data_IF_707848075722
#
_entry.id   IF_707848075722
#
_cell.length_a   1.000
_cell.length_b   1.000
_cell.length_c   1.000
_cell.angle_alpha   90.00
_cell.angle_beta   90.00
_cell.angle_gamma   90.00
#
_symmetry.space_group_name_H-M   'P 1'
#
loop_
_entity.id
_entity.type
_entity.pdbx_description
1 polymer ?
#
# COMPACT_ATOMS: atom_id res chain seq x y z
N UNK A 1 43.59 51.25 -16.84
CA UNK A 1 45.04 51.99 -17.22
C UNK A 1 45.74 50.58 -16.78
N UNK A 2 46.82 49.55 -17.73
CA UNK A 2 46.90 49.35 -18.67
C UNK A 2 46.74 48.31 -19.41
N UNK A 3 46.40 47.53 -20.19
CA UNK A 3 47.02 46.76 -20.98
C UNK A 3 48.44 46.16 -21.11
N UNK A 4 48.57 44.56 -21.43
CA UNK A 4 48.55 44.69 -23.24
C UNK A 4 49.19 43.42 -23.53
N UNK A 5 48.81 42.47 -24.56
CA UNK A 5 49.74 41.30 -24.83
C UNK A 5 50.30 40.37 -24.46
N UNK A 6 50.00 39.19 -24.67
CA UNK A 6 50.03 38.69 -26.68
C UNK A 6 51.55 37.60 -26.80
N UNK A 7 51.21 36.86 -26.96
CA UNK A 7 52.47 35.82 -27.65
C UNK A 7 51.96 34.66 -28.44
N UNK A 8 51.68 34.61 -29.64
CA UNK A 8 51.63 33.54 -30.38
C UNK A 8 53.12 32.53 -29.92
N UNK A 9 52.77 31.15 -30.49
CA UNK A 9 54.05 29.98 -30.69
C UNK A 9 53.24 28.58 -31.22
N UNK A 10 53.44 28.56 -32.41
CA UNK A 10 52.52 27.86 -33.25
C UNK A 10 53.58 26.53 -33.49
N UNK A 11 52.44 25.59 -33.77
CA UNK A 11 53.32 23.77 -34.43
C UNK A 11 53.78 22.80 -33.69
N UNK A 12 53.16 21.82 -33.26
CA UNK A 12 53.02 20.61 -34.12
C UNK A 12 51.88 19.00 -34.07
N UNK A 13 51.79 18.96 -35.58
CA UNK A 13 51.01 18.26 -35.96
C UNK A 13 51.41 16.12 -35.28
N UNK A 14 50.51 15.67 -35.22
CA UNK A 14 50.46 14.08 -35.36
C UNK A 14 49.41 13.43 -35.67
N UNK A 15 48.28 13.62 -36.53
CA UNK A 15 46.86 13.04 -36.67
C UNK A 15 47.01 11.08 -36.12
N UNK A 16 46.33 10.85 -35.58
CA UNK A 16 45.61 8.99 -36.27
C UNK A 16 44.29 9.51 -36.14
N UNK A 17 43.76 9.41 -37.49
CA UNK A 17 42.01 9.25 -38.22
C UNK A 17 42.25 7.66 -37.79
N UNK A 18 40.52 7.66 -36.81
CA UNK A 18 40.09 6.41 -36.88
C UNK A 18 38.55 6.82 -37.32
N UNK A 19 38.38 6.07 -38.71
CA UNK A 19 37.21 6.55 -39.75
C UNK A 19 36.38 5.40 -39.46
N UNK A 20 35.11 5.47 -38.85
CA UNK A 20 33.66 4.74 -38.87
C UNK A 20 32.67 5.31 -38.95
N UNK A 21 32.30 4.42 -40.44
CA UNK A 21 30.76 5.03 -40.88
C UNK A 21 29.45 4.85 -39.64
N UNK A 22 29.01 6.50 -40.11
CA UNK A 22 27.25 6.49 -39.62
C UNK A 22 26.50 5.77 -40.33
N UNK A 23 25.69 5.06 -39.26
CA UNK A 23 24.75 4.40 -39.82
C UNK A 23 23.53 5.46 -40.36
N UNK A 24 22.98 5.97 -41.46
CA UNK A 24 21.83 6.68 -41.45
C UNK A 24 20.58 5.91 -40.72
N UNK A 25 19.98 7.05 -40.36
CA UNK A 25 18.52 6.63 -39.93
C UNK A 25 17.59 6.75 -41.08
N UNK A 26 17.31 6.05 -41.66
CA UNK A 26 15.99 5.76 -43.00
C UNK A 26 15.06 6.45 -41.99
N UNK A 27 13.87 7.05 -42.47
CA UNK A 27 12.73 7.33 -42.45
C UNK A 27 11.59 5.94 -42.03
N UNK A 28 10.69 6.05 -41.58
CA UNK A 28 9.78 4.89 -41.14
C UNK A 28 9.24 4.60 -42.99
N UNK A 29 8.68 5.27 -43.39
CA UNK A 29 8.62 5.58 -44.61
C UNK A 29 9.22 4.86 -45.70
N UNK A 30 10.72 5.36 -45.43
CA UNK A 30 11.36 4.34 -46.76
C UNK A 30 12.10 3.09 -46.53
N UNK A 31 11.72 2.13 -45.10
CA UNK A 31 11.26 1.10 -44.91
C UNK A 31 10.07 0.43 -45.40
N UNK A 32 8.84 1.34 -45.17
CA UNK A 32 7.55 0.80 -45.44
C UNK A 32 7.80 0.11 -47.54
N UNK A 33 8.02 1.59 -48.07
CA UNK A 33 8.64 0.98 -49.67
C UNK A 33 9.36 0.48 -49.87
N UNK A 34 10.71 -0.47 -49.06
CA UNK A 34 11.55 -1.16 -49.23
C UNK A 34 10.56 -2.68 -48.99
N UNK A 35 9.21 -3.02 -48.71
CA UNK A 35 8.68 -4.18 -47.94
C UNK A 35 7.75 -4.73 -49.37
N UNK A 36 8.22 -6.14 -49.79
CA UNK A 36 7.11 -6.67 -51.20
C UNK A 36 6.13 -6.66 -50.58
N UNK A 37 4.76 -6.33 -51.17
CA UNK A 37 3.32 -5.93 -50.89
C UNK A 37 2.60 -7.19 -50.18
N UNK A 38 3.65 -8.22 -50.56
CA UNK A 38 2.93 -9.76 -49.92
C UNK A 38 3.61 -9.95 -48.61
N UNK A 39 4.84 -9.22 -47.96
CA UNK A 39 4.90 -9.22 -46.73
C UNK A 39 4.10 -8.29 -45.81
N UNK A 40 3.22 -7.53 -46.70
CA UNK A 40 2.68 -6.67 -46.09
C UNK A 40 1.22 -6.91 -45.78
N UNK A 41 0.63 -7.88 -46.45
CA UNK A 41 -0.59 -8.63 -46.60
C UNK A 41 -0.09 -9.78 -45.57
N UNK A 42 0.87 -10.50 -45.81
CA UNK A 42 0.89 -11.50 -44.38
C UNK A 42 0.99 -10.94 -42.90
N UNK A 43 1.81 -9.58 -42.94
CA UNK A 43 1.49 -8.91 -41.69
C UNK A 43 0.16 -8.41 -41.65
N UNK A 44 -0.74 -8.00 -42.40
CA UNK A 44 -2.38 -7.19 -42.46
C UNK A 44 -2.87 -8.76 -41.40
N UNK A 45 -2.79 -9.94 -42.17
CA UNK A 45 -3.68 -11.05 -42.00
C UNK A 45 -3.22 -12.02 -40.46
N UNK A 46 -2.03 -11.47 -39.92
CA UNK A 46 -1.52 -11.56 -38.66
C UNK A 46 -1.88 -10.82 -37.22
N UNK A 47 -2.12 -9.54 -38.12
CA UNK A 47 -3.04 -8.59 -37.23
C UNK A 47 -4.20 -8.91 -37.05
N UNK A 48 -5.21 -9.50 -38.55
CA UNK A 48 -6.37 -9.24 -38.36
C UNK A 48 -6.48 -10.84 -37.47
N UNK A 49 -5.75 -11.96 -37.40
CA UNK A 49 -5.82 -13.02 -36.32
C UNK A 49 -5.56 -12.93 -34.77
N UNK A 50 -6.59 -11.35 -34.09
CA UNK A 50 -6.39 -11.45 -32.99
C UNK A 50 -7.63 -11.82 -32.28
N UNK A 51 -7.24 -13.40 -31.71
CA UNK A 51 -8.06 -14.03 -30.79
C UNK A 51 -9.43 -14.02 -30.56
N UNK A 52 -9.98 -14.76 -31.71
CA UNK A 52 -11.55 -15.25 -31.10
C UNK A 52 -11.09 -16.70 -29.99
N UNK A 53 -11.21 -15.85 -28.63
CA UNK A 53 -11.27 -16.85 -27.56
C UNK A 53 -12.54 -18.02 -27.39
N UNK A 54 -12.64 -18.59 -28.06
CA UNK A 54 -13.44 -19.89 -27.95
C UNK A 54 -13.89 -20.48 -28.87
N UNK A 55 -14.04 -22.13 -29.25
CA UNK A 55 -13.74 -23.10 -29.98
C UNK A 55 -12.98 -23.15 -30.24
N UNK A 56 -11.80 -24.15 -30.07
CA UNK A 56 -11.71 -25.60 -31.10
C UNK A 56 -10.79 -26.40 -30.60
N UNK A 57 -11.08 -27.00 -29.28
CA UNK A 57 -10.65 -28.13 -28.29
C UNK A 57 -11.04 -29.25 -29.75
N UNK A 58 -10.15 -29.61 -30.55
CA UNK A 58 -9.64 -30.56 -31.15
C UNK A 58 -10.15 -32.36 -30.63
N UNK A 59 -11.06 -33.61 -30.92
CA UNK A 59 -11.69 -34.39 -30.19
C UNK A 59 -10.64 -34.94 -29.19
N UNK A 60 -9.27 -35.28 -30.17
CA UNK A 60 -8.59 -35.42 -29.42
C UNK A 60 -7.54 -34.90 -28.41
N UNK A 61 -7.60 -33.56 -28.51
CA UNK A 61 -7.52 -33.11 -27.22
C UNK A 61 -8.27 -32.84 -25.93
N UNK A 62 -9.81 -33.10 -26.37
CA UNK A 62 -10.93 -33.94 -25.26
C UNK A 62 -10.61 -35.19 -24.39
N UNK A 63 -10.24 -35.75 -25.10
CA UNK A 63 -10.36 -37.28 -24.94
C UNK A 63 -8.71 -37.57 -23.97
N UNK A 64 -7.83 -36.65 -24.02
CA UNK A 64 -6.47 -36.43 -23.58
C UNK A 64 -6.86 -35.62 -21.73
N UNK A 65 -7.82 -34.98 -22.06
CA UNK A 65 -8.57 -33.99 -20.67
C UNK A 65 -9.11 -35.09 -19.84
N UNK A 66 -9.85 -35.76 -20.47
CA UNK A 66 -11.00 -36.77 -20.12
C UNK A 66 -9.80 -37.64 -19.29
N UNK A 67 -8.75 -38.31 -20.14
CA UNK A 67 -7.85 -39.63 -19.47
C UNK A 67 -6.83 -38.73 -18.29
N UNK A 68 -6.68 -37.34 -18.46
CA UNK A 68 -6.39 -36.65 -17.09
C UNK A 68 -6.89 -36.40 -16.30
N UNK A 69 -8.27 -36.39 -16.48
CA UNK A 69 -9.07 -36.24 -14.97
C UNK A 69 -9.15 -37.19 -14.66
N UNK A 70 -9.47 -38.93 -14.80
CA UNK A 70 -9.46 -40.16 -14.23
C UNK A 70 -8.56 -40.32 -13.94
N UNK A 71 -7.37 -40.04 -14.54
CA UNK A 71 -6.09 -40.44 -13.75
C UNK A 71 -5.78 -39.64 -12.48
N UNK A 72 -6.32 -38.30 -12.43
CA UNK A 72 -6.03 -37.51 -11.28
C UNK A 72 -7.30 -37.83 -9.88
N UNK A 73 -8.84 -38.94 -10.59
CA UNK A 73 -9.25 -39.17 -9.90
C UNK A 73 -8.71 -40.80 -8.81
N UNK A 74 -8.09 -41.28 -10.01
CA UNK A 74 -7.36 -42.30 -9.48
C UNK A 74 -6.20 -42.08 -8.81
N UNK A 75 -5.44 -40.97 -8.80
CA UNK A 75 -4.63 -40.49 -7.53
C UNK A 75 -4.70 -40.26 -6.69
N UNK A 76 -6.36 -39.55 -6.53
CA UNK A 76 -6.89 -39.27 -4.99
C UNK A 76 -7.53 -40.13 -4.71
N UNK A 77 -7.72 -41.42 -4.70
CA UNK A 77 -8.82 -42.83 -4.65
C UNK A 77 -7.41 -43.69 -3.99
N UNK A 78 -6.19 -43.64 -4.67
CA UNK A 78 -4.88 -44.11 -4.05
C UNK A 78 -4.95 -43.19 -2.82
N UNK A 79 -4.36 -42.52 -3.08
CA UNK A 79 -4.26 -41.22 -1.65
C UNK A 79 -4.85 -41.58 -0.01
N UNK A 80 -6.64 -41.99 -0.87
CA UNK A 80 -7.77 -41.86 0.22
C UNK A 80 -7.66 -43.52 0.45
N UNK A 81 -7.36 -44.38 -0.19
CA UNK A 81 -7.01 -45.92 0.54
C UNK A 81 -5.78 -46.21 0.53
N UNK A 82 -4.63 -45.57 0.87
CA UNK A 82 -3.64 -45.97 1.14
C UNK A 82 -3.55 -45.72 3.09
N UNK A 83 -3.82 -46.22 4.22
CA UNK A 83 -3.35 -45.54 5.49
C UNK A 83 -2.14 -45.62 5.89
N UNK A 84 -2.05 -44.48 6.97
CA UNK A 84 -0.62 -43.64 7.26
C UNK A 84 -0.31 -44.65 7.98
N UNK A 85 1.54 -45.34 7.19
CA UNK A 85 2.01 -45.47 8.19
C UNK A 85 3.08 -44.05 8.02
N UNK A 86 3.60 -43.69 9.35
CA UNK A 86 4.26 -42.62 9.82
C UNK A 86 5.79 -42.48 9.37
N UNK A 87 6.13 -41.51 8.59
CA UNK A 87 7.56 -41.35 8.64
C UNK A 87 7.56 -39.75 8.97
N UNK A 88 7.99 -39.69 10.28
CA UNK A 88 8.43 -38.47 10.96
C UNK A 88 9.62 -37.90 10.28
N UNK A 89 9.51 -36.89 9.41
CA UNK A 89 10.42 -35.32 9.60
C UNK A 89 10.27 -34.58 9.31
N UNK A 90 10.09 -33.40 10.41
CA UNK A 90 9.71 -32.01 10.29
C UNK A 90 9.99 -30.96 9.25
N UNK A 91 9.03 -30.22 9.14
CA UNK A 91 9.38 -28.98 7.87
C UNK A 91 8.66 -27.62 8.84
N UNK A 92 8.81 -26.75 10.25
CA UNK A 92 7.90 -25.71 10.22
C UNK A 92 7.88 -25.06 8.76
N UNK A 93 7.04 -24.36 8.36
CA UNK A 93 7.14 -23.69 7.29
C UNK A 93 5.92 -22.35 7.73
N UNK A 94 6.74 -21.50 8.52
CA UNK A 94 6.11 -20.22 8.09
C UNK A 94 4.66 -19.36 8.74
N UNK A 95 4.52 -18.97 10.13
CA UNK A 95 4.07 -17.46 10.73
C UNK A 95 3.33 -16.87 9.29
N UNK A 96 2.70 -16.69 9.63
CA UNK A 96 1.76 -15.55 8.60
C UNK A 96 1.96 -13.87 9.28
N UNK A 97 2.73 -13.34 8.70
CA UNK A 97 3.06 -11.71 9.15
C UNK A 97 1.68 -11.41 8.57
N UNK A 98 0.32 -10.85 8.82
CA UNK A 98 -0.02 -10.53 8.64
C UNK A 98 0.39 -8.49 8.28
N UNK A 99 0.68 -8.16 7.28
CA UNK A 99 0.94 -6.61 7.03
C UNK A 99 -0.24 -5.64 7.07
N UNK A 100 0.06 -4.72 8.24
CA UNK A 100 -1.06 -3.82 7.69
C UNK A 100 -1.15 -2.38 7.02
N UNK A 101 -2.42 -2.78 6.35
CA UNK A 101 -2.43 -1.60 4.79
C UNK A 101 -2.57 -0.34 5.52
N UNK A 102 -2.32 0.85 4.96
CA UNK A 102 -2.00 2.20 5.11
C UNK A 102 -0.77 2.57 4.51
N UNK A 103 -0.51 3.60 3.46
CA UNK A 103 -1.74 4.58 3.48
C UNK A 103 -1.12 4.98 1.70
N UNK A 104 -2.25 5.45 0.93
CA UNK A 104 -2.24 6.17 -0.59
C UNK A 104 -2.46 7.56 -0.47
N UNK A 105 -0.92 8.18 -0.46
CA UNK A 105 -1.15 9.51 -0.58
C UNK A 105 -0.69 9.83 -2.13
N UNK A 106 -1.42 9.94 -2.92
CA UNK A 106 -1.07 10.93 -4.11
C UNK A 106 -0.24 12.01 -3.90
N UNK A 107 1.32 11.99 -4.69
CA UNK A 107 2.07 13.30 -4.66
C UNK A 107 3.30 12.81 -5.52
N UNK A 108 2.57 13.34 -7.20
CA UNK A 108 4.51 13.66 -7.59
C UNK A 108 5.02 14.58 -7.59
N UNK A 109 5.97 13.91 -7.29
CA UNK A 109 7.56 14.49 -7.06
C UNK A 109 8.93 13.72 -7.83
N UNK A 110 8.83 14.36 -8.92
CA UNK A 110 10.05 14.00 -9.61
C UNK A 110 11.49 14.36 -8.94
N UNK A 111 12.21 13.50 -8.38
CA UNK A 111 13.39 13.75 -7.77
C UNK A 111 14.20 12.73 -8.68
N UNK A 112 15.35 13.16 -9.23
CA UNK A 112 15.90 12.94 -10.51
C UNK A 112 17.29 11.88 -9.07
N UNK A 113 17.12 10.74 -8.71
CA UNK A 113 18.20 10.17 -8.09
C UNK A 113 18.71 9.09 -9.09
N UNK A 114 19.76 9.65 -9.13
CA UNK A 114 21.02 8.54 -10.13
C UNK A 114 21.68 7.30 -9.26
N UNK A 115 20.33 6.23 -9.14
CA UNK A 115 20.48 5.16 -8.17
C UNK A 115 21.32 3.83 -9.41
N UNK A 116 22.65 4.15 -9.56
CA UNK A 116 23.08 3.00 -9.96
C UNK A 116 22.75 1.76 -10.34
N UNK A 117 23.04 0.61 -10.83
CA UNK A 117 22.17 -0.38 -11.08
C UNK A 117 22.31 -1.47 -9.63
N UNK A 118 21.52 -1.49 -9.27
CA UNK A 118 21.39 -1.93 -7.81
C UNK A 118 21.30 -4.17 -7.99
N UNK A 119 22.16 -4.64 -7.80
CA UNK A 119 22.48 -6.37 -8.38
C UNK A 119 21.40 -7.15 -7.47
N UNK A 120 20.38 -6.47 -7.51
CA UNK A 120 19.12 -7.25 -6.61
C UNK A 120 18.57 -8.10 -7.58
N UNK A 121 18.45 -8.08 -8.46
CA UNK A 121 18.07 -8.14 -9.99
C UNK A 121 18.72 -9.51 -10.51
N UNK A 122 20.04 -9.84 -9.97
CA UNK A 122 20.43 -10.58 -10.66
C UNK A 122 20.21 -11.85 -10.14
N UNK A 123 19.65 -12.88 -10.62
CA UNK A 123 19.10 -13.85 -10.63
C UNK A 123 19.81 -15.32 -9.58
N UNK A 124 19.53 -15.08 -7.91
CA UNK A 124 20.02 -15.85 -7.36
C UNK A 124 19.77 -17.52 -8.45
N UNK A 125 20.74 -18.23 -8.62
CA UNK A 125 21.02 -19.19 -9.30
C UNK A 125 20.70 -20.12 -8.41
N UNK A 126 19.31 -20.87 -8.21
CA UNK A 126 18.70 -21.27 -7.08
C UNK A 126 19.25 -23.02 -8.22
N UNK A 127 19.74 -23.86 -7.53
CA UNK A 127 20.34 -25.15 -7.53
C UNK A 127 19.54 -25.77 -8.25
N UNK A 128 20.30 -26.54 -9.61
CA UNK A 128 19.61 -26.95 -11.06
C UNK A 128 18.92 -28.76 -10.07
N UNK A 129 19.43 -29.03 -9.09
CA UNK A 129 19.09 -30.16 -8.60
C UNK A 129 19.81 -30.15 -7.18
N UNK A 130 19.02 -31.05 -6.02
CA UNK A 130 19.26 -31.19 -4.50
C UNK A 130 20.71 -31.54 -4.58
N UNK A 131 21.57 -31.98 -5.46
CA UNK A 131 22.83 -32.60 -5.73
C UNK A 131 23.66 -31.86 -6.07
N UNK A 132 23.03 -30.68 -6.94
CA UNK A 132 24.39 -30.05 -8.14
C UNK A 132 24.70 -28.60 -6.97
N UNK A 133 26.14 -28.46 -7.02
CA UNK A 133 26.85 -27.56 -6.14
C UNK A 133 25.67 -25.96 -6.70
N UNK A 134 26.44 -25.10 -5.53
CA UNK A 134 25.71 -23.40 -5.57
C UNK A 134 26.66 -22.48 -6.14
N UNK A 135 26.32 -21.92 -7.18
CA UNK A 135 27.67 -21.01 -8.16
C UNK A 135 27.33 -20.04 -6.52
N UNK A 136 29.06 -19.12 -6.49
CA UNK A 136 28.60 -18.22 -5.65
C UNK A 136 29.76 -16.99 -6.56
N UNK A 137 29.39 -15.50 -6.28
CA UNK A 137 29.57 -14.94 -6.83
C UNK A 137 31.59 -14.63 -6.45
N UNK A 138 32.71 -14.71 -7.23
CA UNK A 138 33.85 -14.30 -6.75
C UNK A 138 34.08 -12.86 -6.32
N UNK A 139 33.16 -12.04 -6.09
CA UNK A 139 33.52 -10.87 -5.52
C UNK A 139 33.54 -11.52 -4.23
N UNK A 140 32.61 -12.04 -3.66
CA UNK A 140 32.36 -12.47 -2.54
C UNK A 140 33.88 -13.64 -1.52
N UNK A 141 34.87 -13.10 -0.75
CA UNK A 141 35.99 -13.90 -0.30
C UNK A 141 35.35 -14.96 0.94
N UNK A 142 36.17 -16.34 0.40
CA UNK A 142 35.34 -17.28 1.55
C UNK A 142 36.28 -16.82 2.62
N UNK A 143 35.55 -17.48 3.88
CA UNK A 143 36.31 -17.00 4.96
C UNK A 143 37.30 -17.98 5.50
N UNK A 144 38.05 -18.43 6.05
CA UNK A 144 39.39 -19.11 6.11
C UNK A 144 39.09 -19.43 7.87
N UNK A 145 38.15 -18.99 8.21
CA UNK A 145 37.76 -19.52 9.90
C UNK A 145 36.98 -20.70 9.59
N UNK A 146 36.85 -21.69 10.41
CA UNK A 146 35.77 -23.08 10.36
C UNK A 146 34.97 -22.46 11.51
N UNK A 147 33.48 -22.29 11.49
CA UNK A 147 32.50 -22.50 12.78
C UNK A 147 32.12 -23.70 13.31
N UNK A 148 33.05 -24.32 14.44
CA UNK A 148 32.86 -25.62 14.88
C UNK A 148 31.84 -25.42 15.41
N UNK A 149 31.23 -24.27 16.48
CA UNK A 149 30.18 -24.70 17.40
C UNK A 149 29.50 -23.04 16.99
N UNK A 150 27.92 -23.60 17.00
CA UNK A 150 27.21 -22.51 16.59
C UNK A 150 26.77 -21.60 18.14
N UNK A 151 27.68 -21.16 18.08
CA UNK A 151 27.47 -19.47 19.40
C UNK A 151 25.98 -18.69 19.25
N UNK A 152 25.32 -19.11 19.73
CA UNK A 152 24.19 -18.17 19.67
C UNK A 152 24.75 -16.15 20.33
N UNK A 153 24.60 -15.55 18.90
CA UNK A 153 25.46 -14.17 19.33
C UNK A 153 24.52 -13.47 20.40
N UNK A 154 25.14 -13.22 21.23
CA UNK A 154 24.59 -12.37 21.90
C UNK A 154 24.06 -10.58 21.46
N UNK A 155 23.07 -10.30 21.42
CA UNK A 155 22.95 -8.91 21.28
C UNK A 155 22.52 -8.49 22.16
N UNK A 156 23.08 -7.68 22.19
CA UNK A 156 22.86 -6.58 23.70
C UNK A 156 21.84 -5.54 22.59
N UNK A 157 20.67 -5.02 22.89
CA UNK A 157 19.92 -4.37 22.80
C UNK A 157 19.31 -3.14 24.09
N UNK A 158 19.41 -2.10 23.23
CA UNK A 158 18.91 -1.00 24.63
C UNK A 158 17.57 -1.11 24.99
N UNK A 159 16.62 -1.22 25.59
CA UNK A 159 15.12 -1.56 25.69
C UNK A 159 14.13 -0.27 25.08
N UNK A 160 15.14 0.72 25.10
CA UNK A 160 14.55 2.47 24.69
C UNK A 160 14.63 2.00 23.21
N UNK A 161 15.71 0.91 22.31
CA UNK A 161 15.68 1.19 20.59
C UNK A 161 15.50 -0.25 20.28
N UNK A 162 14.77 -0.86 21.14
CA UNK A 162 14.47 -1.93 20.94
C UNK A 162 12.93 -2.42 20.52
N UNK A 163 13.06 -2.76 19.01
CA UNK A 163 11.57 -2.65 18.53
C UNK A 163 10.31 -3.31 19.27
N UNK A 164 10.64 -4.52 20.33
CA UNK A 164 9.80 -5.15 21.09
C UNK A 164 8.97 -4.13 21.77
N UNK A 165 10.19 -3.21 22.48
CA UNK A 165 9.89 -2.49 23.20
C UNK A 165 8.87 -0.87 22.68
N UNK A 166 9.42 -0.74 21.90
CA UNK A 166 8.77 0.71 20.75
C UNK A 166 6.95 0.47 20.63
N UNK A 167 6.45 -0.72 20.93
CA UNK A 167 5.21 -0.99 20.68
C UNK A 167 4.68 -0.90 21.78
N UNK A 168 3.21 -0.15 21.57
CA UNK A 168 2.89 0.34 22.65
C UNK A 168 1.99 -0.80 23.58
N UNK A 169 1.93 -0.90 25.06
CA UNK A 169 1.76 -2.01 25.75
C UNK A 169 0.32 -2.48 25.28
N UNK A 170 -0.13 -3.58 24.71
CA UNK A 170 -1.10 -4.10 24.35
C UNK A 170 -2.07 -4.24 25.27
N UNK A 171 -2.19 -3.84 26.33
CA UNK A 171 -3.02 -3.60 27.39
C UNK A 171 -3.82 -1.94 27.07
N UNK A 172 -5.32 -1.76 27.64
CA UNK A 172 -5.96 -0.61 27.73
C UNK A 172 -5.79 0.27 28.29
N UNK A 173 -4.40 0.99 27.64
CA UNK A 173 -3.75 2.33 27.77
C UNK A 173 -4.89 3.97 27.62
N UNK A 174 -5.52 3.65 27.22
CA UNK A 174 -6.64 4.29 27.27
C UNK A 174 -7.95 4.34 28.55
N UNK A 175 -7.76 3.19 29.01
CA UNK A 175 -8.40 3.21 30.28
C UNK A 175 -7.19 3.64 31.70
N UNK A 176 -6.17 2.85 31.40
CA UNK A 176 -5.08 3.76 32.52
C UNK A 176 -4.65 4.91 32.83
N UNK A 177 -5.18 5.45 31.39
CA UNK A 177 -4.84 7.29 31.67
C UNK A 177 -6.22 7.88 31.09
N UNK A 178 -7.54 7.36 31.46
CA UNK A 178 -8.36 8.24 31.23
C UNK A 178 -8.58 9.07 31.81
N UNK A 179 -8.07 9.55 32.95
CA UNK A 179 -7.64 10.87 33.71
C UNK A 179 -7.48 12.41 33.18
N UNK A 180 -6.88 11.47 31.88
CA UNK A 180 -6.33 12.30 31.02
C UNK A 180 -6.94 13.55 30.59
N UNK A 181 -8.03 12.87 30.34
CA UNK A 181 -9.15 13.21 29.32
C UNK A 181 -9.96 14.11 30.28
N UNK A 182 -10.15 13.96 31.67
CA UNK A 182 -10.79 15.04 32.75
C UNK A 182 -10.03 16.06 32.72
N UNK A 183 -8.49 15.83 33.05
CA UNK A 183 -7.72 17.29 32.90
C UNK A 183 -7.74 18.15 31.75
N UNK A 184 -8.24 17.17 30.49
CA UNK A 184 -7.99 18.18 29.36
C UNK A 184 -9.49 18.80 29.19
N UNK A 185 -10.48 17.96 29.80
CA UNK A 185 -11.98 19.38 29.58
C UNK A 185 -11.66 20.72 30.44
N UNK A 186 -10.99 20.03 32.15
CA UNK A 186 -10.46 21.13 32.93
C UNK A 186 -10.01 22.27 32.65
N UNK A 187 -8.56 21.59 31.74
CA UNK A 187 -7.89 22.72 30.98
C UNK A 187 -8.89 24.08 29.95
N UNK A 188 -9.66 23.31 29.17
CA UNK A 188 -10.37 23.82 28.45
C UNK A 188 -11.79 24.80 29.00
N UNK A 189 -12.23 24.58 30.16
CA UNK A 189 -12.30 25.20 31.20
C UNK A 189 -12.21 26.44 31.46
N UNK A 190 -10.45 26.43 31.98
CA UNK A 190 -9.79 27.36 32.24
C UNK A 190 -9.18 28.31 31.11
N UNK A 191 -8.90 28.09 29.94
CA UNK A 191 -8.87 28.35 28.81
C UNK A 191 -9.69 29.57 28.38
N UNK A 192 -11.28 28.87 28.34
CA UNK A 192 -12.21 29.71 28.31
C UNK A 192 -13.10 30.76 29.05
N UNK A 193 -12.51 30.46 30.33
CA UNK A 193 -12.03 31.62 31.41
C UNK A 193 -11.39 32.36 30.88
N UNK A 194 -10.32 32.36 30.48
CA UNK A 194 -8.93 33.06 29.95
C UNK A 194 -9.55 34.07 28.99
N UNK A 195 -10.18 33.69 28.10
CA UNK A 195 -10.67 34.21 27.25
C UNK A 195 -11.58 35.34 27.42
N UNK A 196 -11.85 35.49 28.71
CA UNK A 196 -13.34 36.13 29.31
C UNK A 196 -12.87 37.18 29.99
N UNK A 197 -11.23 36.97 30.14
CA UNK A 197 -10.56 38.08 31.47
C UNK A 197 -9.48 38.74 30.37
N UNK A 198 -8.88 37.77 29.36
CA UNK A 198 -7.99 38.65 28.43
C UNK A 198 -8.95 40.14 27.97
N UNK A 199 -7.90 41.24 27.50
CA UNK A 199 -8.36 42.43 27.05
C UNK A 199 -8.24 42.35 25.45
N UNK A 200 -6.83 42.26 24.90
CA UNK A 200 -6.46 41.97 23.65
C UNK A 200 -6.90 40.66 22.88
N UNK A 201 -6.99 41.78 21.52
CA UNK A 201 -7.78 40.71 20.78
C UNK A 201 -7.20 39.23 19.97
N UNK A 202 -5.79 40.12 20.00
CA UNK A 202 -4.92 38.89 19.39
C UNK A 202 -4.63 37.79 20.12
N UNK A 203 -4.35 38.06 21.78
CA UNK A 203 -4.55 36.80 22.60
C UNK A 203 -5.63 36.15 23.08
N UNK A 204 -6.90 36.55 22.49
CA UNK A 204 -8.28 36.16 22.77
C UNK A 204 -8.05 35.10 21.88
N UNK A 205 -7.72 35.46 20.25
CA UNK A 205 -7.59 34.56 18.94
C UNK A 205 -6.57 33.06 19.40
N UNK A 206 -5.42 33.89 19.78
CA UNK A 206 -4.76 32.25 20.00
C UNK A 206 -5.49 31.43 20.65
N UNK A 207 -6.10 31.78 22.11
CA UNK A 207 -6.46 30.86 23.17
C UNK A 207 -7.55 30.33 22.47
N UNK A 208 -8.59 31.09 21.51
CA UNK A 208 -9.66 30.85 20.88
C UNK A 208 -9.22 29.61 19.48
N UNK A 209 -8.09 29.97 19.18
CA UNK A 209 -7.45 28.15 18.32
C UNK A 209 -7.08 27.02 19.36
N UNK A 210 -6.41 27.80 20.10
CA UNK A 210 -6.03 26.58 21.10
C UNK A 210 -7.46 25.63 21.89
N UNK A 211 -8.07 26.33 22.29
CA UNK A 211 -9.30 25.68 23.04
C UNK A 211 -10.06 24.59 21.64
N UNK A 212 -10.17 25.77 20.29
CA UNK A 212 -10.70 24.57 19.26
C UNK A 212 -9.74 24.09 18.63
N UNK A 213 -9.07 23.44 19.01
CA UNK A 213 -8.08 22.77 18.69
C UNK A 213 -8.23 21.33 19.43
N UNK A 214 -7.95 21.81 21.37
CA UNK A 214 -8.20 20.65 22.10
C UNK A 214 -9.57 19.83 22.31
N UNK A 215 -10.35 20.90 21.88
CA UNK A 215 -12.37 20.39 21.39
C UNK A 215 -12.11 19.53 20.52
N UNK A 216 -11.51 19.79 19.37
CA UNK A 216 -11.59 18.91 18.15
C UNK A 216 -11.05 17.67 18.24
N UNK A 217 -9.83 17.58 19.10
CA UNK A 217 -8.80 16.34 19.29
C UNK A 217 -9.92 15.49 20.50
N UNK A 218 -10.78 16.04 21.62
CA UNK A 218 -11.60 15.56 22.01
C UNK A 218 -12.82 14.66 21.43
N UNK A 219 -13.64 15.51 20.87
CA UNK A 219 -14.23 15.09 19.57
C UNK A 219 -14.03 14.04 18.86
N UNK A 220 -12.32 13.98 18.15
CA UNK A 220 -12.20 12.73 17.39
C UNK A 220 -11.61 12.01 18.14
N UNK A 221 -11.20 11.71 19.51
CA UNK A 221 -11.47 10.69 20.51
C UNK A 221 -12.56 9.73 20.50
N UNK A 222 -13.80 10.26 20.84
CA UNK A 222 -15.10 10.13 21.08
C UNK A 222 -15.66 9.62 20.27
N UNK A 223 -14.93 9.95 18.63
CA UNK A 223 -15.87 9.26 17.42
C UNK A 223 -14.85 7.88 17.52
N UNK A 224 -13.38 7.72 17.21
CA UNK A 224 -12.90 6.03 17.86
C UNK A 224 -13.60 5.76 18.68
N UNK A 225 -13.72 6.35 19.88
CA UNK A 225 -14.71 5.37 20.66
C UNK A 225 -16.07 4.60 20.49
N UNK A 226 -17.17 5.18 20.12
CA UNK A 226 -17.73 4.76 19.41
C UNK A 226 -17.71 3.67 18.39
N UNK A 227 -16.38 4.13 17.54
CA UNK A 227 -16.43 3.04 16.34
C UNK A 227 -16.05 1.35 17.46
N UNK A 228 -15.00 1.86 18.40
CA UNK A 228 -14.78 0.68 19.06
C UNK A 228 -16.04 -0.36 19.76
N UNK A 229 -16.33 1.05 20.50
CA UNK A 229 -18.13 -0.17 21.46
C UNK A 229 -19.15 -0.77 20.21
N UNK A 230 -19.19 -0.20 19.33
CA UNK A 230 -19.84 -1.05 17.88
C UNK A 230 -19.26 -1.99 17.83
N UNK A 231 -17.69 -2.18 17.38
CA UNK A 231 -17.01 -3.62 17.02
C UNK A 231 -17.16 -4.10 18.28
N UNK A 232 -16.77 -3.92 19.81
CA UNK A 232 -17.16 -4.74 21.04
C UNK A 232 -18.17 -5.28 21.30
N UNK A 233 -19.14 -3.95 20.76
CA UNK A 233 -20.50 -4.79 20.87
C UNK A 233 -21.02 -6.23 20.19
N UNK A 234 -20.78 -5.54 18.58
CA UNK A 234 -20.56 -6.72 17.50
C UNK A 234 -19.91 -7.99 17.71
N UNK A 235 -18.87 -7.88 18.47
CA UNK A 235 -17.72 -9.14 19.00
C UNK A 235 -18.15 -10.03 19.63
N UNK A 236 -19.06 -9.51 20.50
CA UNK A 236 -19.79 -10.11 21.67
C UNK A 236 -20.66 -10.72 21.02
N UNK A 237 -21.64 -9.86 20.10
CA UNK A 237 -23.39 -11.12 19.60
C UNK A 237 -22.68 -12.06 18.73
N UNK A 238 -21.61 -11.63 17.73
CA UNK A 238 -21.07 -12.65 16.91
C UNK A 238 -20.16 -13.60 17.93
N UNK A 239 -19.70 -13.32 18.95
CA UNK A 239 -19.35 -14.47 19.82
C UNK A 239 -20.58 -15.71 20.33
N UNK A 240 -21.50 -14.97 20.65
CA UNK A 240 -22.35 -15.80 21.13
C UNK A 240 -23.26 -16.67 20.33
N UNK A 241 -23.29 -15.98 18.62
CA UNK A 241 -23.90 -16.48 17.49
C UNK A 241 -22.78 -17.91 17.23
N UNK A 242 -21.73 -17.61 17.63
CA UNK A 242 -20.66 -18.68 17.01
C UNK A 242 -20.87 -19.63 18.32
N UNK A 243 -21.05 -19.24 19.33
CA UNK A 243 -21.33 -20.45 20.87
C UNK A 243 -22.48 -21.09 20.11
N UNK A 244 -23.24 -20.96 19.60
CA UNK A 244 -24.84 -21.69 18.87
C UNK A 244 -24.32 -22.09 17.69
N UNK A 245 -23.01 -22.17 17.20
CA UNK A 245 -22.94 -22.93 15.71
C UNK A 245 -22.65 -22.22 14.59
N UNK A 246 -22.99 -20.77 14.86
CA UNK A 246 -23.26 -19.88 13.35
C UNK A 246 -21.35 -20.03 13.32
N UNK A 247 -21.56 -19.46 11.46
CA UNK A 247 -20.30 -19.01 11.01
C UNK A 247 -20.23 -17.77 11.35
N UNK A 248 -19.01 -17.41 12.10
CA UNK A 248 -18.22 -15.82 12.70
C UNK A 248 -18.38 -14.88 11.29
N UNK A 249 -19.23 -13.74 11.70
CA UNK A 249 -19.32 -12.59 10.77
C UNK A 249 -18.29 -11.52 11.15
N UNK A 250 -17.59 -10.81 10.56
CA UNK A 250 -17.48 -9.76 10.47
C UNK A 250 -17.14 -8.08 9.99
N UNK A 251 -17.94 -7.43 10.70
CA UNK A 251 -18.04 -6.26 10.12
C UNK A 251 -16.90 -5.46 8.87
N UNK A 252 -17.70 -5.23 7.98
CA UNK A 252 -16.81 -4.38 7.11
C UNK A 252 -16.42 -3.02 7.87
N UNK A 253 -15.44 -2.20 7.82
CA UNK A 253 -14.96 -0.75 7.95
C UNK A 253 -16.19 -0.06 7.91
N UNK A 254 -16.68 0.11 6.46
CA UNK A 254 -17.99 0.65 6.26
C UNK A 254 -18.85 0.85 6.69
N UNK A 255 -19.73 -0.51 6.77
CA UNK A 255 -20.66 -0.66 7.92
C UNK A 255 -20.63 -0.55 9.71
N UNK A 256 -18.92 -0.70 10.15
CA UNK A 256 -18.86 -0.32 11.42
C UNK A 256 -19.02 0.96 11.23
N UNK A 257 -18.43 2.44 10.57
CA UNK A 257 -18.75 3.49 10.56
C UNK A 257 -19.97 4.06 10.37
N UNK A 258 -20.97 3.11 9.35
CA UNK A 258 -22.32 3.30 9.30
C UNK A 258 -23.04 3.26 10.67
N UNK A 259 -23.00 2.31 11.41
CA UNK A 259 -23.31 1.44 12.43
C UNK A 259 -23.54 2.89 13.59
N UNK A 260 -21.50 3.16 13.79
CA UNK A 260 -21.32 4.10 14.77
C UNK A 260 -21.83 5.22 14.27
N UNK A 261 -22.07 5.78 13.41
CA UNK A 261 -23.19 6.91 12.81
C UNK A 261 -24.61 7.32 13.17
N UNK A 262 -24.75 5.82 13.29
CA UNK A 262 -26.37 5.79 13.32
C UNK A 262 -26.66 5.64 15.11
N UNK A 263 -25.45 5.22 16.07
CA UNK A 263 -25.41 5.54 17.67
C UNK A 263 -25.23 7.23 17.80
N UNK A 264 -24.43 7.57 16.55
CA UNK A 264 -23.90 8.95 17.43
C UNK A 264 -25.21 9.52 16.58
N UNK A 265 -26.20 9.85 16.14
CA UNK A 265 -27.40 10.55 15.75
C UNK A 265 -28.61 10.14 16.93
N UNK A 266 -28.44 8.77 17.00
CA UNK A 266 -29.56 8.22 18.16
C UNK A 266 -29.01 9.05 19.43
N UNK A 267 -28.19 9.21 19.89
CA UNK A 267 -27.92 9.74 20.92
C UNK A 267 -28.07 11.43 21.17
N UNK A 268 -27.93 12.16 20.03
CA UNK A 268 -28.02 13.73 19.67
C UNK A 268 -29.73 14.01 19.80
N UNK A 269 -29.48 14.99 20.37
CA UNK A 269 -31.25 15.36 20.51
C UNK A 269 -31.71 16.04 19.28
N UNK A 270 -33.27 15.87 19.26
CA UNK A 270 -33.76 16.06 17.96
C UNK A 270 -33.47 17.34 17.30
N UNK A 271 -33.68 18.76 18.08
CA UNK A 271 -32.82 19.63 17.19
C UNK A 271 -31.90 20.04 16.72
N UNK A 272 -30.82 19.93 17.43
CA UNK A 272 -29.52 19.54 17.11
C UNK A 272 -29.63 18.43 15.98
N UNK A 273 -30.25 17.31 15.95
CA UNK A 273 -29.93 16.33 14.86
C UNK A 273 -30.73 17.12 13.50
N UNK A 274 -32.03 17.58 13.22
CA UNK A 274 -32.80 19.03 12.24
C UNK A 274 -31.67 19.83 11.85
N UNK A 275 -30.76 20.86 12.57
CA UNK A 275 -30.29 21.67 12.47
C UNK A 275 -28.95 21.00 11.71
N UNK A 276 -28.26 19.59 11.81
CA UNK A 276 -27.18 19.03 11.32
C UNK A 276 -27.76 18.44 10.25
N UNK A 277 -28.65 18.44 10.30
CA UNK A 277 -29.46 17.61 8.57
C UNK A 277 -29.75 18.79 7.86
N UNK A 278 -30.07 19.95 7.94
CA UNK A 278 -30.28 21.33 7.59
C UNK A 278 -29.30 21.72 7.11
N UNK A 279 -27.81 22.12 8.28
CA UNK A 279 -26.56 22.28 7.78
C UNK A 279 -25.66 21.46 6.21
N UNK A 280 -26.03 20.10 6.34
CA UNK A 280 -26.06 19.09 5.58
C UNK A 280 -26.99 19.52 3.98
N UNK A 281 -28.20 19.21 4.17
CA UNK A 281 -28.51 20.17 3.02
C UNK A 281 -28.27 21.02 2.38
N UNK A 282 -27.93 21.99 3.15
CA UNK A 282 -27.68 23.59 2.60
C UNK A 282 -26.14 23.44 1.75
N UNK A 283 -25.05 22.65 2.02
CA UNK A 283 -23.83 22.14 1.74
C UNK A 283 -23.64 21.42 0.76
N UNK A 284 -24.89 20.20 0.82
CA UNK A 284 -25.32 19.56 -0.58
C UNK A 284 -25.85 20.88 -1.77
N UNK A 285 -26.97 21.53 -1.59
CA UNK A 285 -27.52 21.97 -2.22
C UNK A 285 -26.65 23.19 -2.71
N UNK A 286 -25.62 23.76 -2.10
CA UNK A 286 -24.38 24.55 -2.52
C UNK A 286 -23.61 23.85 -3.29
N UNK A 287 -23.27 22.34 -2.95
CA UNK A 287 -22.63 21.69 -4.29
C UNK A 287 -22.90 21.51 -5.26
N UNK A 288 -24.09 21.35 -5.25
CA UNK A 288 -25.16 21.05 -6.52
C UNK A 288 -25.02 22.65 -7.15
N UNK A 289 -25.57 23.69 -6.73
CA UNK A 289 -25.60 24.51 -7.74
C UNK A 289 -24.14 24.96 -8.17
N UNK A 290 -23.10 24.62 -7.43
CA UNK A 290 -21.57 24.53 -7.77
C UNK A 290 -21.39 23.43 -8.90
N UNK A 291 -21.71 22.99 -8.87
CA UNK A 291 -21.85 21.30 -9.98
C UNK A 291 -22.78 21.47 -11.47
N UNK A 292 -23.88 22.60 -11.28
CA UNK A 292 -24.45 23.14 -12.47
C UNK A 292 -23.85 23.93 -13.26
N UNK A 293 -23.74 23.99 -14.32
CA UNK A 293 -23.09 24.86 -15.33
C UNK A 293 -23.70 26.46 -14.87
N UNK A 294 -22.73 27.56 -15.48
CA UNK A 294 -22.93 28.65 -15.28
C UNK A 294 -24.16 29.36 -16.04
N UNK A 295 -23.89 29.45 -17.31
CA UNK A 295 -25.40 29.34 -17.84
C UNK A 295 -27.14 28.66 -17.05
N UNK A 296 -26.55 27.78 -16.31
CA UNK A 296 -27.64 27.82 -15.47
C UNK A 296 -27.82 28.44 -14.13
N UNK A 297 -26.56 28.65 -13.60
CA UNK A 297 -26.99 29.46 -12.49
C UNK A 297 -27.40 30.71 -12.26
N UNK A 298 -26.69 31.64 -13.42
CA UNK A 298 -27.21 32.85 -13.71
C UNK A 298 -29.09 33.07 -13.80
N UNK A 299 -29.77 31.94 -14.32
CA UNK A 299 -31.32 31.95 -14.49
C UNK A 299 -32.24 32.47 -13.59
N UNK A 300 -31.62 31.37 -11.99
CA UNK A 300 -32.19 31.52 -10.70
C UNK A 300 -32.05 32.25 -9.92
N UNK A 301 -31.23 33.27 -10.37
CA UNK A 301 -30.54 34.37 -9.30
C UNK A 301 -31.87 35.09 -9.53
#
# INVERSE_FOLDING_TARGET
MDDASGREDEHSDTGVSDNKPARSRQTYEQQIGNLSFGALKQAQDAVSRKRKRGSDTTADQEDKLVALRDRLRQIKEQKVSKPLEASKTAKKSKLSRQAPSDDSSDGDSASDSDSGPSEEDAPHKSRTSKHAPTAQSTKYQVSRRRQVVDVPKRNIRDPRFDAIHQRAPTGNLDKAYSFLVDYQKDEIKELKAEIKRTKSEEEKDILRRKVNSMENRLKAKAAKEREQEVLRKHRKEEKTKVEQGKTPYYLKKKELKEQALVEKFKGMKSKERQKLIEKRQKKESQKEKKRMPEARRMAVG
#
